data_IF_159470593261
#
_entry.id   IF_159470593261
#
_cell.length_a   1.000
_cell.length_b   1.000
_cell.length_c   1.000
_cell.angle_alpha   90.00
_cell.angle_beta   90.00
_cell.angle_gamma   90.00
#
_symmetry.space_group_name_H-M   'P 1'
#
loop_
_entity.id
_entity.type
_entity.pdbx_description
1 polymer ?
#
# COMPACT_ATOMS: atom_id res chain seq x y z
N UNK A 1 60.12 -25.52 4.74
CA UNK A 1 60.08 -23.70 4.62
C UNK A 1 58.33 -23.65 3.99
N UNK A 2 57.33 -23.79 5.29
CA UNK A 2 56.16 -23.36 4.70
C UNK A 2 55.70 -22.45 5.03
N UNK A 3 55.49 -21.48 4.41
CA UNK A 3 54.64 -20.00 4.39
C UNK A 3 53.34 -19.88 4.90
N UNK A 4 53.25 -19.24 6.56
CA UNK A 4 52.08 -18.59 7.49
C UNK A 4 51.59 -17.81 6.98
N UNK A 5 50.47 -18.02 6.35
CA UNK A 5 49.72 -17.12 5.37
C UNK A 5 48.47 -16.47 6.93
N UNK A 6 48.82 -15.32 7.33
CA UNK A 6 48.36 -14.12 8.44
C UNK A 6 46.87 -13.97 7.79
N UNK A 7 45.65 -14.26 7.90
CA UNK A 7 44.30 -13.37 7.87
C UNK A 7 44.02 -12.11 8.66
N UNK A 8 44.11 -11.50 7.87
CA UNK A 8 43.61 -10.20 8.42
C UNK A 8 42.35 -9.79 8.16
N UNK A 9 41.23 -9.91 9.05
CA UNK A 9 40.21 -9.03 9.00
C UNK A 9 39.74 -7.58 9.06
N UNK A 10 38.64 -7.21 8.49
CA UNK A 10 38.28 -5.76 8.46
C UNK A 10 37.53 -5.22 9.37
N UNK A 11 38.72 -3.42 9.94
CA UNK A 11 38.21 -3.06 10.96
C UNK A 11 36.92 -2.45 11.31
N UNK A 12 35.70 -2.54 12.14
CA UNK A 12 34.59 -1.98 12.28
C UNK A 12 35.15 0.09 12.47
N UNK A 13 33.68 0.18 12.26
CA UNK A 13 33.69 2.46 12.12
C UNK A 13 32.97 2.12 13.50
N UNK A 14 33.56 3.52 14.28
CA UNK A 14 33.41 3.99 15.90
C UNK A 14 32.00 4.54 15.26
N UNK A 15 30.92 4.08 16.78
CA UNK A 15 29.75 4.84 16.82
C UNK A 15 29.85 6.05 17.50
N UNK A 16 28.86 6.88 17.62
CA UNK A 16 28.88 8.37 18.32
C UNK A 16 28.34 7.82 19.37
N UNK A 17 29.11 8.58 20.62
CA UNK A 17 28.70 8.47 22.11
C UNK A 17 27.37 9.72 22.69
N UNK A 18 26.71 8.30 23.49
CA UNK A 18 25.66 9.09 24.04
C UNK A 18 26.00 10.43 25.04
N UNK A 19 25.01 10.98 25.00
CA UNK A 19 25.14 12.02 26.49
C UNK A 19 24.16 12.32 27.65
N UNK A 20 24.40 12.40 28.40
CA UNK A 20 23.77 12.12 29.88
C UNK A 20 22.38 12.76 30.33
N UNK A 21 21.38 11.68 30.53
CA UNK A 21 20.24 12.70 31.47
C UNK A 21 20.95 13.22 32.94
N UNK A 22 20.10 14.06 33.56
CA UNK A 22 19.74 14.56 34.65
C UNK A 22 18.69 14.04 35.12
N UNK A 23 18.25 13.62 36.08
CA UNK A 23 16.84 13.39 36.93
C UNK A 23 17.07 13.68 38.89
N UNK A 24 16.93 14.63 39.38
CA UNK A 24 15.69 14.34 40.05
C UNK A 24 15.35 15.73 40.70
N UNK A 25 15.10 15.85 41.65
CA UNK A 25 13.33 15.62 42.20
C UNK A 25 12.81 16.80 43.22
N UNK A 26 11.51 16.22 43.43
CA UNK A 26 11.16 16.73 44.48
C UNK A 26 10.49 17.83 45.70
N UNK A 27 9.90 18.32 46.60
CA UNK A 27 8.33 18.30 46.40
C UNK A 27 7.89 19.05 48.31
N UNK A 28 6.77 20.14 48.25
CA UNK A 28 5.82 20.04 49.40
C UNK A 28 6.46 21.22 50.37
N UNK A 29 6.14 21.78 51.22
CA UNK A 29 4.84 22.32 51.62
C UNK A 29 4.44 23.43 51.66
N UNK A 30 3.20 24.31 52.14
CA UNK A 30 2.53 25.89 52.60
C UNK A 30 2.29 26.09 53.56
N UNK A 31 1.72 27.47 53.91
CA UNK A 31 0.75 27.60 54.28
C UNK A 31 0.63 29.49 53.92
N UNK A 32 -0.61 30.04 53.58
CA UNK A 32 -1.53 30.64 53.43
C UNK A 32 -1.13 32.70 53.25
N UNK A 33 -1.55 33.21 52.86
CA UNK A 33 -3.06 33.70 53.12
C UNK A 33 -4.16 33.90 51.53
N UNK A 34 -5.55 34.35 51.85
CA UNK A 34 -6.61 34.13 50.97
C UNK A 34 -6.38 35.84 50.30
N UNK A 35 -7.02 35.69 48.98
CA UNK A 35 -7.93 36.59 48.62
C UNK A 35 -8.43 36.22 47.17
N UNK A 36 -9.89 35.92 46.78
CA UNK A 36 -10.30 35.47 45.86
C UNK A 36 -10.62 36.37 44.45
N UNK A 37 -10.94 36.08 43.81
CA UNK A 37 -10.35 35.97 42.02
C UNK A 37 -10.48 37.12 41.21
N UNK A 38 -10.02 37.34 40.27
CA UNK A 38 -9.89 38.41 38.66
C UNK A 38 -9.92 37.22 37.63
N UNK A 39 -11.37 37.04 36.93
CA UNK A 39 -12.16 36.66 36.48
C UNK A 39 -11.39 36.45 35.15
N UNK A 40 -10.52 35.08 34.81
CA UNK A 40 -9.87 35.22 33.56
C UNK A 40 -11.07 34.73 32.58
N UNK A 41 -11.81 35.79 31.60
CA UNK A 41 -12.72 35.46 30.62
C UNK A 41 -11.97 34.60 29.79
N UNK A 42 -12.55 33.28 29.45
CA UNK A 42 -12.64 32.10 28.70
C UNK A 42 -12.66 33.24 27.08
N UNK A 43 -11.55 32.94 26.57
CA UNK A 43 -11.92 33.75 25.27
C UNK A 43 -13.00 32.52 24.11
N UNK A 44 -13.99 32.95 23.51
CA UNK A 44 -14.59 31.53 22.99
C UNK A 44 -14.46 32.04 21.20
N UNK A 45 -13.67 30.72 21.07
CA UNK A 45 -13.47 30.53 19.76
C UNK A 45 -14.05 31.62 18.99
N UNK A 46 -14.09 32.25 18.27
CA UNK A 46 -14.53 33.34 17.35
C UNK A 46 -14.37 32.08 16.18
N UNK A 47 -15.45 31.98 15.46
CA UNK A 47 -15.80 30.73 14.32
C UNK A 47 -14.72 31.74 12.67
N UNK A 48 -14.63 30.80 11.87
CA UNK A 48 -13.51 31.41 10.45
C UNK A 48 -14.12 32.67 10.02
N UNK A 49 -13.28 33.54 10.00
CA UNK A 49 -13.37 35.07 9.72
C UNK A 49 -14.13 35.34 7.94
N UNK A 50 -14.69 36.21 8.22
CA UNK A 50 -15.74 36.63 6.80
C UNK A 50 -15.32 35.99 5.35
N UNK A 51 -13.97 36.42 5.48
CA UNK A 51 -13.30 35.60 4.04
C UNK A 51 -12.83 34.62 3.98
N UNK A 52 -12.83 33.70 4.98
CA UNK A 52 -12.20 31.79 5.15
C UNK A 52 -13.78 31.81 5.25
N UNK A 53 -14.63 32.00 5.56
CA UNK A 53 -16.10 31.17 5.07
C UNK A 53 -16.07 31.48 3.34
N UNK A 54 -15.86 32.87 2.91
CA UNK A 54 -16.62 32.54 1.69
C UNK A 54 -15.96 32.24 0.73
N UNK A 55 -14.11 31.66 1.62
CA UNK A 55 -14.09 30.70 0.42
C UNK A 55 -14.29 29.48 0.51
N UNK A 56 -14.37 28.69 2.03
CA UNK A 56 -15.16 27.42 2.09
C UNK A 56 -16.38 27.87 1.27
N UNK A 57 -17.32 28.48 0.97
CA UNK A 57 -18.58 28.58 0.10
C UNK A 57 -18.42 28.38 -1.37
N UNK A 58 -16.78 29.30 -1.78
CA UNK A 58 -16.84 29.34 -2.70
C UNK A 58 -15.78 27.76 -3.32
N UNK A 59 -15.64 27.43 -2.44
CA UNK A 59 -15.38 25.92 -2.86
C UNK A 59 -16.37 24.88 -3.03
N UNK A 60 -17.30 25.13 -2.23
CA UNK A 60 -18.20 23.79 -1.90
C UNK A 60 -18.96 24.13 -3.77
N UNK A 61 -19.09 25.56 -3.95
CA UNK A 61 -19.96 25.69 -5.20
C UNK A 61 -18.80 25.47 -6.10
N UNK A 62 -17.92 25.72 -6.27
CA UNK A 62 -16.81 25.17 -7.31
C UNK A 62 -16.36 23.50 -7.68
N UNK A 63 -16.23 23.19 -6.42
CA UNK A 63 -15.77 21.68 -6.03
C UNK A 63 -17.21 20.93 -6.87
N UNK A 64 -17.92 21.03 -6.94
CA UNK A 64 -19.44 20.49 -8.02
C UNK A 64 -19.09 20.58 -9.52
N UNK A 65 -18.13 21.37 -9.94
CA UNK A 65 -18.33 22.25 -11.53
C UNK A 65 -17.17 22.01 -11.88
N UNK A 66 -15.64 20.94 -11.62
CA UNK A 66 -15.00 21.12 -12.11
C UNK A 66 -14.09 21.88 -11.36
N UNK A 67 -13.17 21.95 -10.28
CA UNK A 67 -12.12 22.25 -9.76
C UNK A 67 -11.94 23.77 -9.28
N UNK A 68 -11.27 23.94 -7.97
CA UNK A 68 -10.89 25.05 -7.62
C UNK A 68 -9.81 25.48 -7.72
N UNK A 69 -9.49 26.32 -8.84
CA UNK A 69 -8.54 27.03 -9.10
C UNK A 69 -8.88 28.73 -8.22
N UNK A 70 -7.65 29.04 -7.60
CA UNK A 70 -7.57 30.13 -7.16
C UNK A 70 -8.20 32.01 -7.65
N UNK A 71 -8.40 31.71 -9.33
CA UNK A 71 -8.95 32.59 -10.02
C UNK A 71 -9.96 32.38 -10.06
N UNK A 72 -10.56 31.18 -10.12
CA UNK A 72 -12.08 30.50 -10.43
C UNK A 72 -12.85 31.20 -8.51
N UNK A 73 -12.08 31.16 -7.81
CA UNK A 73 -12.65 31.00 -6.67
C UNK A 73 -12.86 33.05 -5.98
N UNK A 74 -11.71 33.52 -6.77
CA UNK A 74 -12.11 35.16 -6.84
C UNK A 74 -13.38 35.40 -7.96
N UNK A 75 -13.34 35.09 -8.48
CA UNK A 75 -14.79 35.04 -9.84
C UNK A 75 -15.63 35.10 -9.13
N UNK A 76 -15.85 33.26 -8.34
CA UNK A 76 -16.59 33.42 -7.46
C UNK A 76 -16.90 34.73 -6.32
N UNK A 77 -16.03 35.08 -5.66
CA UNK A 77 -15.58 36.10 -4.73
C UNK A 77 -16.09 37.11 -4.75
N UNK A 78 -16.12 38.00 -6.32
CA UNK A 78 -16.35 38.95 -6.81
C UNK A 78 -18.05 39.20 -6.83
N UNK A 79 -18.96 38.20 -7.15
CA UNK A 79 -20.18 38.23 -7.08
C UNK A 79 -21.11 38.94 -5.84
N UNK A 80 -19.82 38.79 -4.86
CA UNK A 80 -20.91 39.16 -3.08
C UNK A 80 -20.52 40.40 -2.87
N UNK A 81 -21.55 41.17 -2.91
CA UNK A 81 -21.81 43.00 -2.80
C UNK A 81 -21.38 43.84 -1.79
N UNK A 82 -20.59 42.95 -0.49
CA UNK A 82 -19.65 43.19 0.55
C UNK A 82 -17.96 43.03 -0.04
N UNK A 83 -17.88 42.71 -1.37
CA UNK A 83 -16.57 41.99 -1.54
C UNK A 83 -15.78 43.33 -1.73
N UNK A 84 -14.45 43.75 -1.17
CA UNK A 84 -13.59 44.75 -1.41
C UNK A 84 -12.88 44.62 -2.94
N UNK A 85 -12.91 45.29 -3.61
CA UNK A 85 -12.75 44.82 -5.04
C UNK A 85 -11.20 45.11 -5.12
N UNK A 86 -10.29 46.38 -4.23
CA UNK A 86 -8.83 46.34 -4.12
C UNK A 86 -8.45 45.71 -3.60
N UNK A 87 -8.43 45.06 -2.01
CA UNK A 87 -7.42 44.76 -1.55
C UNK A 87 -8.23 43.19 -1.43
N UNK A 88 -9.59 42.30 -1.68
CA UNK A 88 -9.78 41.07 -1.69
C UNK A 88 -9.02 39.67 -2.12
N UNK A 89 -8.70 40.28 -3.49
CA UNK A 89 -7.48 39.33 -3.72
C UNK A 89 -6.64 38.90 -2.65
N UNK A 90 -6.13 39.92 -1.71
CA UNK A 90 -4.72 39.46 -0.79
C UNK A 90 -5.51 38.85 0.55
N UNK A 91 -6.81 39.28 1.13
CA UNK A 91 -7.48 38.88 1.86
C UNK A 91 -7.90 37.28 1.54
N UNK A 92 -8.03 36.83 0.53
CA UNK A 92 -8.49 35.54 0.35
C UNK A 92 -7.38 34.73 -0.07
N UNK A 93 -6.21 35.00 -0.03
CA UNK A 93 -4.66 34.64 -0.40
C UNK A 93 -4.33 34.48 1.51
N UNK A 94 -4.35 35.11 2.10
CA UNK A 94 -4.21 34.99 3.69
C UNK A 94 -4.93 34.69 4.09
N UNK A 95 -6.61 34.13 3.99
CA UNK A 95 -7.72 33.09 4.23
C UNK A 95 -7.21 32.03 3.74
N UNK A 96 -6.72 31.66 2.86
CA UNK A 96 -6.55 30.23 2.14
C UNK A 96 -5.26 29.81 2.92
N UNK A 97 -4.40 30.69 2.84
CA UNK A 97 -2.86 30.34 3.59
C UNK A 97 -3.17 30.27 5.44
N UNK A 98 -4.42 30.94 5.55
CA UNK A 98 -4.36 30.53 7.20
C UNK A 98 -5.62 29.14 7.48
N UNK A 99 -6.53 28.90 5.97
CA UNK A 99 -7.12 27.45 6.58
C UNK A 99 -6.38 26.06 6.19
N UNK A 100 -5.55 26.55 5.60
CA UNK A 100 -4.16 25.61 5.09
C UNK A 100 -3.40 25.13 6.27
N UNK A 101 -3.22 26.28 7.06
CA UNK A 101 -1.90 26.45 7.89
C UNK A 101 -3.29 25.95 9.06
N UNK A 102 -3.91 25.30 9.57
CA UNK A 102 -5.12 25.02 10.30
C UNK A 102 -6.12 23.74 10.52
N UNK A 103 -5.35 22.87 9.52
CA UNK A 103 -5.57 21.71 8.75
C UNK A 103 -7.64 21.62 8.37
N UNK A 104 -8.26 23.28 8.31
CA UNK A 104 -9.42 22.92 8.74
C UNK A 104 -9.95 22.93 7.09
N UNK A 105 -9.05 23.39 5.96
CA UNK A 105 -9.50 23.01 4.93
C UNK A 105 -9.28 21.96 4.48
N UNK A 106 -8.43 20.94 4.60
CA UNK A 106 -8.12 19.84 3.94
C UNK A 106 -8.67 18.66 4.80
N UNK A 107 -9.53 18.83 6.11
CA UNK A 107 -11.01 18.14 6.91
C UNK A 107 -11.89 18.36 5.58
N UNK A 108 -12.40 20.23 5.39
CA UNK A 108 -13.72 20.06 4.42
C UNK A 108 -13.66 19.15 3.38
N UNK A 109 -12.18 19.86 2.57
CA UNK A 109 -11.95 19.02 1.26
C UNK A 109 -12.08 17.57 1.51
N UNK A 110 -12.22 16.94 2.47
CA UNK A 110 -11.61 15.40 3.46
C UNK A 110 -13.57 15.02 3.38
N UNK A 111 -13.78 16.01 3.77
CA UNK A 111 -15.82 15.77 3.92
C UNK A 111 -16.26 15.93 2.66
N UNK A 112 -15.58 16.38 1.23
CA UNK A 112 -16.06 17.26 0.15
C UNK A 112 -15.80 15.43 -0.78
N UNK A 113 -14.43 15.40 -0.54
CA UNK A 113 -14.23 14.15 -1.25
C UNK A 113 -14.67 12.73 -0.94
N UNK A 114 -15.53 12.71 0.31
CA UNK A 114 -16.02 11.42 0.78
C UNK A 114 -17.43 10.69 -0.15
N UNK A 115 -17.68 11.17 -1.22
CA UNK A 115 -18.36 11.25 -2.70
C UNK A 115 -17.63 11.04 -3.58
N UNK A 116 -16.97 9.88 -3.40
CA UNK A 116 -16.40 9.16 -4.34
C UNK A 116 -14.48 9.51 -4.84
N UNK A 117 -13.81 8.67 -4.33
CA UNK A 117 -12.71 8.41 -5.03
C UNK A 117 -12.88 7.06 -5.74
N UNK A 118 -12.76 6.47 -7.61
CA UNK A 118 -12.36 5.91 -7.97
C UNK A 118 -11.49 5.29 -7.87
N UNK A 119 -11.31 3.61 -8.35
CA UNK A 119 -10.41 2.61 -8.81
C UNK A 119 -8.93 2.32 -7.88
N UNK A 120 -8.85 3.07 -6.48
CA UNK A 120 -8.16 2.91 -5.65
C UNK A 120 -8.93 2.39 -4.44
N UNK A 121 -9.94 2.80 -3.99
CA UNK A 121 -10.69 2.18 -3.33
C UNK A 121 -11.04 0.74 -3.07
N UNK A 122 -10.94 -0.20 -4.58
CA UNK A 122 -11.53 -1.42 -4.56
C UNK A 122 -10.30 -2.58 -4.37
N UNK A 123 -8.80 -1.94 -4.27
CA UNK A 123 -8.00 -2.89 -4.20
C UNK A 123 -7.63 -3.45 -2.29
N UNK A 124 -8.40 -2.89 -1.52
CA UNK A 124 -8.40 -3.18 -0.33
C UNK A 124 -9.22 -4.47 -0.22
N UNK A 125 -10.71 -4.14 -0.49
CA UNK A 125 -11.73 -4.58 -0.25
C UNK A 125 -11.27 -5.98 -1.03
N UNK A 126 -10.43 -6.28 -2.21
CA UNK A 126 -9.90 -7.21 -2.77
C UNK A 126 -8.97 -7.92 -2.24
N UNK A 127 -8.33 -7.59 -1.60
CA UNK A 127 -7.09 -7.71 -0.82
C UNK A 127 -7.53 -8.44 0.59
N UNK A 128 -8.73 -7.89 0.76
CA UNK A 128 -9.36 -8.76 2.24
C UNK A 128 -10.36 -9.59 1.89
N UNK A 129 -10.58 -9.64 0.91
CA UNK A 129 -11.31 -11.16 0.51
C UNK A 129 -10.20 -12.03 -0.05
N UNK A 130 -9.63 -12.10 -0.97
CA UNK A 130 -8.35 -12.63 -1.16
C UNK A 130 -7.94 -13.13 0.30
N UNK A 131 -7.49 -12.64 1.16
CA UNK A 131 -6.69 -13.14 3.02
C UNK A 131 -7.72 -13.69 3.28
N UNK A 132 -8.80 -13.57 3.54
CA UNK A 132 -10.36 -14.15 4.36
C UNK A 132 -10.48 -15.60 3.35
N UNK A 133 -10.26 -15.38 2.30
CA UNK A 133 -10.70 -16.87 1.42
C UNK A 133 -8.97 -17.71 1.85
N UNK A 134 -7.65 -17.29 1.58
CA UNK A 134 -6.82 -18.06 2.01
C UNK A 134 -6.79 -18.34 3.66
N UNK A 135 -6.72 -17.37 4.25
CA UNK A 135 -7.30 -17.94 5.79
C UNK A 135 -8.04 -19.08 5.76
N UNK A 136 -9.45 -19.29 5.48
CA UNK A 136 -9.71 -20.25 5.58
C UNK A 136 -9.59 -21.66 4.67
N UNK A 137 -8.61 -21.52 3.62
CA UNK A 137 -8.44 -22.16 2.89
C UNK A 137 -7.66 -22.84 3.34
N UNK A 138 -6.70 -22.63 4.25
CA UNK A 138 -5.06 -23.32 4.88
C UNK A 138 -5.46 -23.54 5.68
N UNK A 139 -6.08 -24.36 5.75
CA UNK A 139 -6.86 -25.46 7.15
C UNK A 139 -6.48 -26.99 6.51
N UNK A 140 -4.96 -26.93 6.36
CA UNK A 140 -3.96 -28.25 5.69
C UNK A 140 -3.84 -29.13 7.07
N UNK A 141 -4.43 -29.92 7.04
CA UNK A 141 -3.90 -31.56 7.23
C UNK A 141 -2.91 -32.84 6.29
N UNK A 142 -1.54 -33.54 7.19
CA UNK A 142 -1.52 -34.76 6.68
C UNK A 142 -2.34 -35.30 6.13
N UNK A 143 -2.13 -35.65 5.21
CA UNK A 143 -3.10 -36.94 4.48
C UNK A 143 -2.09 -37.58 3.29
N UNK A 144 -2.41 -39.10 3.74
CA UNK A 144 -1.51 -40.22 2.94
C UNK A 144 -2.59 -40.26 1.48
N UNK A 145 -1.59 -41.12 0.65
CA UNK A 145 -2.89 -40.84 -0.78
C UNK A 145 -3.26 -42.53 -0.35
N UNK A 146 -4.78 -42.28 -0.99
CA UNK A 146 -5.46 -43.78 -0.96
C UNK A 146 -5.46 -44.53 -2.33
N UNK A 147 -4.36 -43.57 -3.28
CA UNK A 147 -4.43 -44.33 -4.70
C UNK A 147 -3.22 -45.27 -4.47
N UNK A 148 -2.14 -44.38 -4.25
CA UNK A 148 -0.65 -45.35 -4.26
C UNK A 148 -0.21 -45.27 -2.75
N UNK A 149 0.08 -46.63 -2.40
CA UNK A 149 0.70 -46.91 -1.18
C UNK A 149 1.62 -46.42 -0.86
N UNK A 150 1.91 -45.58 0.72
CA UNK A 150 3.20 -45.05 1.00
C UNK A 150 3.86 -43.86 0.16
N UNK A 151 2.98 -43.34 -0.44
CA UNK A 151 2.66 -41.57 -1.02
C UNK A 151 2.52 -40.98 0.26
N UNK A 152 2.63 -39.21 -0.06
CA UNK A 152 1.88 -38.21 0.39
C UNK A 152 2.39 -37.42 -0.93
N UNK A 153 1.36 -36.82 -1.62
CA UNK A 153 1.32 -36.20 -2.54
C UNK A 153 0.37 -34.92 -2.63
N UNK A 154 0.47 -34.09 -2.96
CA UNK A 154 -0.83 -32.70 -3.05
C UNK A 154 -1.39 -33.31 -3.94
N UNK A 155 -2.94 -33.31 -3.17
CA UNK A 155 -4.01 -34.08 -4.04
C UNK A 155 -4.65 -32.87 -4.74
N UNK A 156 -4.60 -31.53 -4.89
CA UNK A 156 -5.16 -30.36 -5.90
C UNK A 156 -4.46 -30.52 -7.12
N UNK A 157 -3.05 -31.11 -7.19
CA UNK A 157 -2.37 -31.36 -8.25
C UNK A 157 -2.58 -32.87 -9.09
N UNK A 158 -2.64 -33.57 -8.10
CA UNK A 158 -2.90 -35.09 -8.27
C UNK A 158 -4.60 -35.30 -9.32
N UNK A 159 -5.63 -34.43 -8.32
CA UNK A 159 -6.93 -34.91 -8.77
C UNK A 159 -7.21 -36.61 -8.84
N UNK A 160 -6.68 -37.14 -7.83
CA UNK A 160 -7.56 -38.62 -8.29
C UNK A 160 -8.64 -38.74 -7.40
N UNK A 161 -9.06 -38.17 -6.33
CA UNK A 161 -10.03 -38.28 -5.53
C UNK A 161 -10.90 -37.05 -5.22
N UNK A 162 -12.11 -37.10 -5.51
CA UNK A 162 -12.65 -35.53 -5.61
C UNK A 162 -13.49 -35.24 -4.81
N UNK A 163 -13.52 -36.46 -3.39
CA UNK A 163 -14.18 -36.27 -2.69
C UNK A 163 -12.56 -35.27 -1.40
N UNK A 164 -11.74 -35.41 -1.65
CA UNK A 164 -10.83 -35.04 -0.61
C UNK A 164 -10.06 -33.16 -1.41
N UNK A 165 -10.78 -32.49 -3.03
CA UNK A 165 -11.32 -31.72 -3.39
C UNK A 165 -11.98 -30.51 -2.72
N UNK A 166 -11.61 -29.10 -2.98
CA UNK A 166 -12.90 -28.34 -2.29
C UNK A 166 -13.24 -27.87 -3.72
N UNK A 167 -14.66 -27.19 -3.42
CA UNK A 167 -14.72 -25.84 -4.47
C UNK A 167 -13.78 -25.10 -5.06
N UNK A 168 -13.57 -24.92 -6.07
CA UNK A 168 -12.39 -23.72 -6.69
C UNK A 168 -13.25 -22.26 -6.52
N UNK A 169 -12.30 -21.64 -5.36
CA UNK A 169 -13.14 -20.24 -5.57
C UNK A 169 -12.23 -19.09 -6.58
N UNK A 170 -12.97 -18.61 -7.53
CA UNK A 170 -12.28 -17.18 -8.22
C UNK A 170 -12.84 -15.87 -7.49
N UNK A 171 -11.98 -15.00 -7.23
CA UNK A 171 -11.78 -13.80 -6.67
C UNK A 171 -11.56 -12.87 -7.72
N UNK A 172 -12.14 -11.90 -8.27
CA UNK A 172 -11.69 -10.97 -9.36
C UNK A 172 -12.20 -9.60 -8.99
N UNK A 173 -11.00 -8.71 -9.09
CA UNK A 173 -11.08 -7.40 -9.26
C UNK A 173 -12.03 -6.71 -10.22
N UNK A 174 -11.62 -6.95 -11.24
CA UNK A 174 -11.61 -6.41 -12.45
C UNK A 174 -11.91 -7.66 -13.81
N UNK A 175 -11.95 -7.44 -14.87
CA UNK A 175 -11.75 -8.83 -16.08
C UNK A 175 -10.51 -9.65 -16.08
N UNK A 176 -9.48 -8.55 -15.79
CA UNK A 176 -7.98 -8.87 -16.39
C UNK A 176 -7.59 -9.44 -14.85
N UNK A 177 -8.00 -8.73 -13.71
CA UNK A 177 -7.18 -8.87 -12.21
C UNK A 177 -7.85 -9.92 -11.67
N UNK A 178 -7.92 -11.13 -11.48
CA UNK A 178 -7.97 -12.60 -10.71
C UNK A 178 -7.52 -13.55 -9.81
N UNK A 179 -7.73 -14.09 -8.88
CA UNK A 179 -7.06 -14.92 -8.33
C UNK A 179 -8.05 -15.87 -8.09
N UNK A 180 -7.36 -17.51 -8.66
CA UNK A 180 -8.00 -18.61 -8.46
C UNK A 180 -7.26 -19.20 -7.11
N UNK A 181 -8.09 -19.80 -5.98
CA UNK A 181 -7.72 -20.60 -5.00
C UNK A 181 -8.76 -21.44 -5.07
N UNK A 182 -7.78 -23.04 -5.02
CA UNK A 182 -8.31 -24.28 -5.13
C UNK A 182 -7.60 -25.41 -4.18
N UNK A 183 -8.62 -25.79 -2.99
CA UNK A 183 -8.51 -25.76 -1.97
C UNK A 183 -8.33 -27.70 -1.78
N UNK A 184 -7.63 -28.69 -1.25
CA UNK A 184 -7.40 -29.93 -1.14
C UNK A 184 -7.62 -29.90 0.45
N UNK A 185 -7.58 -31.22 1.13
CA UNK A 185 -7.34 -31.38 2.25
C UNK A 185 -5.66 -31.36 2.82
N UNK A 186 -4.57 -31.62 2.26
CA UNK A 186 -3.30 -31.44 2.32
C UNK A 186 -2.59 -30.89 1.46
N UNK A 187 -3.62 -29.57 0.60
CA UNK A 187 -2.62 -28.64 -0.20
C UNK A 187 -3.75 -27.58 -0.84
N UNK A 188 -3.16 -26.41 -1.09
CA UNK A 188 -3.73 -25.23 -1.19
C UNK A 188 -2.86 -24.64 -2.89
N UNK A 189 -3.59 -24.61 -4.13
CA UNK A 189 -3.10 -24.26 -5.00
C UNK A 189 -3.56 -22.63 -5.11
N UNK A 190 -2.77 -21.51 -5.11
CA UNK A 190 -3.49 -20.38 -4.99
C UNK A 190 -2.36 -19.55 -6.60
N UNK A 191 -3.48 -19.07 -7.55
CA UNK A 191 -2.86 -18.82 -8.96
C UNK A 191 -3.57 -17.03 -9.27
N UNK A 192 -2.79 -16.52 -9.70
CA UNK A 192 -2.78 -14.84 -9.34
C UNK A 192 -2.69 -14.62 -11.44
N UNK A 193 -3.52 -13.61 -11.51
CA UNK A 193 -3.74 -13.08 -12.97
C UNK A 193 -3.19 -11.57 -12.43
N UNK A 194 -2.26 -11.07 -12.96
CA UNK A 194 -1.57 -10.02 -12.44
C UNK A 194 -2.06 -8.90 -13.64
N UNK A 195 -2.13 -7.35 -13.24
CA UNK A 195 -2.78 -6.28 -13.80
C UNK A 195 -1.57 -6.42 -15.42
N UNK A 196 -2.38 -6.18 -16.70
CA UNK A 196 -1.24 -6.03 -17.71
C UNK A 196 -1.97 -4.85 -18.45
N UNK A 197 -1.68 -3.29 -18.12
CA UNK A 197 -2.02 -2.45 -19.34
C UNK A 197 -1.63 -2.18 -21.02
N UNK A 198 -0.60 -2.39 -20.89
CA UNK A 198 0.17 -2.43 -21.86
C UNK A 198 1.11 -3.29 -22.35
N UNK A 199 1.63 -3.67 -23.74
CA UNK A 199 2.28 -4.68 -24.45
C UNK A 199 3.54 -4.84 -23.59
N UNK A 200 3.92 -3.68 -22.99
CA UNK A 200 5.23 -3.63 -22.10
C UNK A 200 5.54 -4.15 -21.08
N UNK A 201 4.13 -3.80 -20.09
CA UNK A 201 3.91 -4.92 -18.93
C UNK A 201 3.69 -6.06 -18.94
N UNK A 202 3.04 -6.16 -20.02
CA UNK A 202 2.57 -7.91 -20.40
C UNK A 202 4.38 -8.91 -20.62
N UNK A 203 5.08 -8.21 -21.53
CA UNK A 203 6.66 -8.76 -21.43
C UNK A 203 7.19 -8.65 -20.42
N UNK A 204 7.25 -7.80 -19.37
CA UNK A 204 7.63 -7.76 -18.50
C UNK A 204 7.27 -8.43 -17.46
N UNK A 205 5.76 -8.62 -16.99
CA UNK A 205 4.97 -9.22 -16.44
C UNK A 205 5.70 -10.72 -16.56
N UNK A 206 5.26 -11.18 -17.65
CA UNK A 206 5.88 -12.66 -18.68
C UNK A 206 7.49 -13.22 -18.02
N UNK A 207 8.89 -12.20 -17.92
CA UNK A 207 9.57 -11.70 -17.33
C UNK A 207 10.21 -12.01 -16.23
N UNK A 208 9.69 -11.10 -15.51
CA UNK A 208 9.67 -11.33 -13.98
C UNK A 208 9.19 -12.37 -13.43
N UNK A 209 7.49 -12.98 -13.96
CA UNK A 209 7.28 -13.97 -13.08
C UNK A 209 7.99 -15.46 -13.52
N UNK A 210 8.58 -15.68 -14.91
CA UNK A 210 9.62 -16.46 -14.98
C UNK A 210 10.91 -16.46 -14.67
N UNK A 211 11.43 -15.24 -14.52
CA UNK A 211 12.60 -15.17 -13.29
C UNK A 211 12.55 -15.57 -11.71
N UNK A 212 11.22 -15.47 -11.26
CA UNK A 212 10.69 -16.17 -10.16
C UNK A 212 10.74 -17.36 -9.95
N UNK A 213 9.97 -18.09 -11.40
CA UNK A 213 9.57 -19.87 -11.61
C UNK A 213 10.92 -20.23 -12.17
N UNK A 214 11.97 -19.73 -11.95
CA UNK A 214 13.29 -20.54 -12.68
C UNK A 214 14.23 -20.37 -11.10
N UNK A 215 13.51 -19.84 -10.29
CA UNK A 215 14.05 -20.26 -8.49
C UNK A 215 13.49 -20.50 -7.49
N UNK A 216 12.18 -21.47 -8.01
CA UNK A 216 11.10 -22.05 -7.25
C UNK A 216 11.87 -23.04 -6.55
N UNK A 217 12.99 -23.27 -6.41
CA UNK A 217 13.59 -24.21 -5.91
C UNK A 217 14.11 -23.57 -4.12
N UNK A 218 14.45 -22.41 -4.35
CA UNK A 218 14.91 -21.63 -3.11
C UNK A 218 13.33 -21.08 -2.66
N UNK A 219 12.47 -21.18 -3.31
CA UNK A 219 10.82 -20.29 -3.26
C UNK A 219 9.96 -21.53 -3.67
N UNK A 220 10.03 -22.23 -2.59
CA UNK A 220 9.86 -23.48 -2.39
C UNK A 220 8.13 -23.96 -2.35
N UNK A 221 7.56 -22.37 -1.86
CA UNK A 221 6.25 -22.59 -2.27
C UNK A 221 5.52 -22.43 -3.93
N UNK A 222 6.49 -21.97 -4.47
CA UNK A 222 6.32 -21.43 -6.58
C UNK A 222 5.93 -22.79 -7.14
N UNK A 223 5.00 -23.17 -7.68
CA UNK A 223 5.39 -23.59 -8.83
C UNK A 223 5.95 -23.46 -10.01
N UNK A 224 6.54 -24.50 -10.38
CA UNK A 224 7.50 -24.11 -11.68
C UNK A 224 6.75 -23.70 -13.24
N UNK A 225 5.71 -23.95 -13.14
CA UNK A 225 5.14 -23.43 -13.81
C UNK A 225 3.23 -23.04 -13.69
N UNK A 226 2.67 -22.06 -14.34
CA UNK A 226 1.83 -21.48 -13.55
C UNK A 226 0.84 -22.48 -13.86
N UNK A 227 -0.95 -22.17 -13.68
CA UNK A 227 -1.78 -22.36 -14.27
C UNK A 227 -2.46 -21.98 -15.80
N UNK A 228 -3.03 -22.75 -16.34
CA UNK A 228 -3.69 -21.78 -17.60
C UNK A 228 -4.31 -20.75 -17.30
N UNK A 229 -3.63 -19.72 -18.01
CA UNK A 229 -4.44 -18.17 -18.23
C UNK A 229 -4.53 -17.74 -16.79
N UNK A 230 -3.75 -17.91 -16.28
CA UNK A 230 -2.52 -17.11 -15.45
C UNK A 230 -1.24 -16.85 -15.04
N UNK A 231 -1.11 -16.09 -14.61
CA UNK A 231 0.79 -15.77 -14.75
C UNK A 231 1.64 -16.22 -13.36
N UNK A 232 1.16 -16.61 -12.25
CA UNK A 232 1.90 -17.04 -11.47
C UNK A 232 0.64 -18.46 -10.12
N UNK A 233 1.58 -19.01 -10.30
CA UNK A 233 0.88 -20.31 -9.21
C UNK A 233 1.96 -20.76 -8.23
N UNK A 234 1.32 -20.41 -6.45
CA UNK A 234 1.83 -20.83 -5.35
C UNK A 234 1.16 -22.33 -5.62
N UNK A 235 1.75 -23.51 -4.78
CA UNK A 235 1.33 -24.16 -4.34
C UNK A 235 2.06 -24.37 -2.60
N UNK A 236 1.10 -24.31 -2.07
CA UNK A 236 1.31 -24.76 -0.32
C UNK A 236 0.43 -26.22 -0.11
N UNK A 237 1.28 -27.13 0.62
CA UNK A 237 1.00 -27.97 1.05
C UNK A 237 1.17 -28.07 2.57
N UNK A 238 0.98 -29.09 3.53
CA UNK A 238 0.95 -29.03 5.08
C UNK A 238 2.28 -29.25 5.65
N UNK A 239 3.32 -29.65 4.30
CA UNK A 239 4.63 -29.83 5.06
C UNK A 239 5.09 -27.73 5.66
N UNK A 240 4.47 -27.10 4.50
CA UNK A 240 4.64 -25.99 4.54
C UNK A 240 4.48 -25.35 5.91
N UNK A 241 2.97 -25.69 6.14
CA UNK A 241 1.92 -25.04 7.30
C UNK A 241 2.55 -25.38 8.57
N UNK A 242 3.58 -26.80 8.84
CA UNK A 242 3.67 -27.14 9.98
C UNK A 242 4.99 -26.58 9.95
N UNK A 243 6.02 -26.13 9.01
CA UNK A 243 7.40 -25.35 9.20
C UNK A 243 7.09 -23.93 9.31
N UNK A 244 5.83 -23.22 9.05
CA UNK A 244 5.81 -22.41 9.18
C UNK A 244 4.46 -21.42 9.49
N UNK A 245 4.59 -20.79 9.89
CA UNK A 245 2.87 -20.09 10.53
C UNK A 245 2.24 -19.55 9.47
N UNK A 246 1.03 -20.35 9.56
CA UNK A 246 0.08 -20.29 8.23
C UNK A 246 -0.01 -18.66 7.88
N UNK A 247 -0.49 -17.47 8.76
CA UNK A 247 -1.03 -16.22 9.02
C UNK A 247 0.57 -15.44 8.03
N UNK A 248 1.83 -15.70 8.54
CA UNK A 248 2.61 -15.26 8.10
C UNK A 248 2.72 -15.80 6.56
N UNK A 249 2.30 -17.12 6.02
CA UNK A 249 1.86 -17.63 4.39
C UNK A 249 1.33 -16.41 4.30
N UNK A 250 -0.38 -16.20 4.54
CA UNK A 250 -1.35 -15.72 3.76
C UNK A 250 -0.40 -14.39 3.78
N UNK A 251 0.53 -13.37 4.44
CA UNK A 251 0.89 -12.32 5.11
C UNK A 251 1.83 -11.60 3.55
N UNK A 252 2.52 -12.84 3.58
CA UNK A 252 3.39 -13.26 2.16
C UNK A 252 2.71 -13.44 1.04
N UNK A 253 1.47 -13.97 0.80
CA UNK A 253 0.74 -13.79 -0.39
C UNK A 253 0.37 -12.40 -0.93
N UNK A 254 -0.43 -11.84 -0.07
CA UNK A 254 -0.86 -10.66 0.17
C UNK A 254 0.08 -9.52 -0.33
N UNK A 255 0.66 -9.63 0.47
CA UNK A 255 2.86 -8.28 -0.08
C UNK A 255 2.52 -9.01 -1.12
N UNK A 256 3.32 -9.95 -1.52
CA UNK A 256 3.56 -10.51 -2.87
C UNK A 256 2.70 -10.10 -3.71
N UNK A 257 1.13 -10.29 -3.68
CA UNK A 257 0.21 -9.44 -4.80
C UNK A 257 0.55 -8.01 -4.65
N UNK A 258 0.70 -6.99 -3.87
CA UNK A 258 0.94 -6.06 -3.67
C UNK A 258 2.48 -5.26 -4.37
N UNK A 259 3.45 -5.86 -3.79
CA UNK A 259 4.69 -5.49 -4.49
C UNK A 259 4.88 -5.85 -5.81
N UNK A 260 4.36 -6.83 -6.61
CA UNK A 260 4.14 -7.22 -8.09
C UNK A 260 3.87 -5.96 -8.57
N UNK A 261 2.62 -5.30 -8.14
CA UNK A 261 2.32 -4.03 -9.06
C UNK A 261 3.27 -2.83 -9.09
N UNK A 262 3.73 -2.93 -7.96
CA UNK A 262 5.11 -1.15 -7.78
C UNK A 262 6.29 -2.01 -8.89
N UNK A 263 6.93 -3.28 -8.81
CA UNK A 263 7.94 -3.58 -9.18
C UNK A 263 7.74 -3.58 -10.89
N UNK A 264 6.35 -4.15 -11.66
CA UNK A 264 6.08 -3.64 -12.69
C UNK A 264 6.41 -2.29 -13.22
N UNK A 265 5.66 -0.98 -12.57
CA UNK A 265 5.69 -0.09 -12.97
C UNK A 265 7.73 0.71 -12.52
N UNK A 266 7.85 0.56 -11.89
CA UNK A 266 9.14 0.72 -11.35
C UNK A 266 10.24 0.08 -12.63
N UNK A 267 9.87 -1.03 -12.94
CA UNK A 267 11.28 -2.09 -14.30
C UNK A 267 10.19 -1.05 -15.37
N UNK A 268 8.76 -0.27 -15.91
CA UNK A 268 8.29 0.12 -16.84
C UNK A 268 9.41 1.76 -16.67
N UNK A 269 9.47 2.17 -15.74
CA UNK A 269 9.65 3.50 -15.56
C UNK A 269 11.09 3.90 -15.99
N UNK A 270 12.24 2.90 -15.47
CA UNK A 270 13.58 2.58 -15.92
C UNK A 270 13.56 1.98 -16.89
N UNK A 271 13.00 1.44 -17.79
CA UNK A 271 13.14 1.24 -19.19
C UNK A 271 12.99 2.41 -20.06
N UNK A 272 12.06 3.09 -19.86
CA UNK A 272 11.55 3.98 -20.43
C UNK A 272 12.92 4.96 -20.42
N UNK A 273 13.13 5.59 -19.04
CA UNK A 273 14.25 6.63 -18.55
C UNK A 273 15.82 6.31 -18.91
N UNK A 274 16.15 4.52 -19.42
CA UNK A 274 17.20 4.44 -20.30
C UNK A 274 16.79 4.77 -21.61
N UNK A 275 16.05 4.11 -22.16
CA UNK A 275 15.66 4.45 -23.31
C UNK A 275 16.04 5.95 -24.10
N UNK A 276 15.42 7.04 -22.73
CA UNK A 276 15.64 8.58 -23.26
C UNK A 276 16.86 8.62 -23.38
N UNK A 277 18.10 8.55 -22.35
CA UNK A 277 18.82 8.16 -22.33
C UNK A 277 19.80 8.04 -23.02
N UNK A 278 19.95 6.83 -24.11
CA UNK A 278 20.51 6.07 -25.12
C UNK A 278 20.36 7.01 -26.16
N UNK A 279 18.86 7.52 -26.36
CA UNK A 279 18.48 8.33 -27.57
C UNK A 279 19.13 9.46 -27.81
N UNK A 280 18.64 10.27 -26.72
CA UNK A 280 19.56 11.75 -26.39
C UNK A 280 21.85 11.71 -26.74
N UNK A 281 22.06 10.50 -26.44
CA UNK A 281 23.00 10.17 -26.15
C UNK A 281 23.91 9.97 -27.69
N UNK A 282 22.97 8.81 -28.15
CA UNK A 282 23.18 8.65 -29.99
C UNK A 282 22.86 10.07 -30.70
N UNK A 283 21.82 11.08 -30.26
CA UNK A 283 21.84 12.29 -31.35
C UNK A 283 22.81 13.15 -30.79
N UNK A 284 23.92 13.17 -29.46
CA UNK A 284 24.36 14.09 -29.15
C UNK A 284 25.92 13.62 -30.68
N UNK A 285 25.61 13.01 -30.86
CA UNK A 285 26.89 12.45 -32.11
C UNK A 285 26.89 12.73 -33.16
N UNK A 286 25.61 13.21 -33.53
CA UNK A 286 25.25 13.99 -35.25
C UNK A 286 25.14 14.92 -35.04
#
# INVERSE_FOLDING_TARGET
MSAVVEESAPAQAPAPAATKTKKASANKAKPAVTASPAKKKKKKSKGPGKYSQLVIDAIRTLGEKNGSSLFKIYNESKKVSWFDQQNGRMYLRYSIRALLLNDTLVQHFRLLLQLVPEMTATLRPYLNAVRATLQAALCLENFSSQVVERHNKPEVEVRSSKELLLQPVVISRNEKEKVLIEGSINSVRVSIAVKQADEIEKILCHKFMRFMMMRAENFFILRRKPVEGYDISFLITNFHTEQMYKHKLVDFVIHFMEEIDKEISEMKLSVNARARIVAEEFLKNF
#
